data_IF_703907215555
#
_entry.id   IF_703907215555
#
_cell.length_a   1.000
_cell.length_b   1.000
_cell.length_c   1.000
_cell.angle_alpha   90.00
_cell.angle_beta   90.00
_cell.angle_gamma   90.00
#
_symmetry.space_group_name_H-M   'P 1'
#
loop_
_entity.id
_entity.type
_entity.pdbx_description
1 polymer ?
#
# COMPACT_ATOMS: atom_id res chain seq x y z
N UNK A 1 39.42 20.18 -20.93
CA UNK A 1 38.69 20.47 -19.73
C UNK A 1 37.71 19.05 -19.32
N UNK A 2 37.69 18.18 -18.79
CA UNK A 2 36.33 16.95 -18.54
C UNK A 2 36.08 17.80 -17.44
N UNK A 3 34.38 18.41 -17.59
CA UNK A 3 33.53 18.43 -16.52
C UNK A 3 33.25 17.06 -15.38
N UNK A 4 34.00 16.43 -14.91
CA UNK A 4 33.23 15.93 -13.58
C UNK A 4 32.17 16.19 -13.31
N UNK A 5 31.02 15.48 -13.84
CA UNK A 5 29.81 16.04 -13.04
C UNK A 5 29.95 15.36 -11.69
N UNK A 6 29.60 16.09 -10.43
CA UNK A 6 29.72 15.42 -8.97
C UNK A 6 28.52 15.63 -9.15
N UNK A 7 27.30 14.07 -9.20
CA UNK A 7 26.12 13.88 -8.77
C UNK A 7 25.85 14.18 -6.73
N UNK A 8 25.14 15.02 -7.06
CA UNK A 8 24.49 15.69 -5.83
C UNK A 8 23.64 14.68 -5.32
N UNK A 9 24.08 14.02 -4.50
CA UNK A 9 22.96 13.43 -3.71
C UNK A 9 21.32 13.38 -3.25
N UNK A 10 20.47 13.62 -4.48
CA UNK A 10 19.08 13.78 -4.00
C UNK A 10 18.34 13.98 -2.69
N UNK A 11 18.44 14.89 -1.82
CA UNK A 11 17.86 15.08 -0.74
C UNK A 11 16.57 14.39 -0.34
N UNK A 12 16.07 13.65 -1.26
CA UNK A 12 14.92 13.05 -1.21
C UNK A 12 15.03 11.87 -0.82
N UNK A 13 14.40 10.93 -0.21
CA UNK A 13 14.69 9.38 0.26
C UNK A 13 14.29 8.82 -1.17
N UNK A 14 15.16 7.32 -0.44
CA UNK A 14 15.01 6.68 -1.70
C UNK A 14 13.16 6.46 -2.48
N UNK A 15 13.34 5.78 -3.50
CA UNK A 15 11.46 4.86 -3.85
C UNK A 15 11.56 3.80 -3.68
N UNK A 16 10.35 3.18 -3.20
CA UNK A 16 10.04 2.39 -2.87
C UNK A 16 9.44 1.92 -4.06
N UNK A 17 9.92 0.41 -4.43
CA UNK A 17 10.26 -1.06 -5.91
C UNK A 17 9.51 -1.59 -5.86
N UNK A 18 8.47 -1.88 -6.82
CA UNK A 18 8.10 -2.88 -6.83
C UNK A 18 8.71 -4.24 -7.23
N UNK A 19 7.84 -5.46 -7.46
CA UNK A 19 8.51 -6.48 -7.56
C UNK A 19 9.52 -6.67 -9.19
N UNK A 20 9.37 -5.97 -10.10
CA UNK A 20 10.31 -5.57 -11.50
C UNK A 20 11.43 -4.86 -11.01
N UNK A 21 11.31 -4.05 -10.10
CA UNK A 21 12.68 -2.77 -9.30
C UNK A 21 12.02 -1.80 -9.55
N UNK A 22 11.16 -1.33 -10.27
CA UNK A 22 10.54 0.27 -10.50
C UNK A 22 9.88 1.01 -9.95
N UNK A 23 10.18 1.62 -9.99
CA UNK A 23 9.23 3.09 -8.22
C UNK A 23 7.91 2.59 -8.74
N UNK A 24 7.36 2.73 -7.48
CA UNK A 24 6.04 2.81 -6.88
C UNK A 24 5.23 4.52 -7.38
N UNK A 25 4.86 4.19 -8.70
CA UNK A 25 4.02 5.64 -9.12
C UNK A 25 2.51 5.82 -8.59
N UNK A 26 2.26 7.04 -8.55
CA UNK A 26 0.85 7.17 -8.48
C UNK A 26 -0.10 7.16 -8.94
N UNK A 27 -1.29 6.51 -9.17
CA UNK A 27 -2.32 6.52 -9.58
C UNK A 27 -2.18 5.30 -10.47
N UNK A 28 -1.28 4.31 -10.10
CA UNK A 28 -1.34 2.90 -10.71
C UNK A 28 -1.29 1.69 -9.99
N UNK A 29 -2.37 0.94 -9.76
CA UNK A 29 -2.69 -0.54 -8.76
C UNK A 29 -1.56 -1.60 -9.20
N UNK A 30 -1.26 -1.98 -7.74
CA UNK A 30 -0.14 -2.83 -7.24
C UNK A 30 -0.85 -3.91 -6.56
N UNK A 31 -0.76 -5.20 -6.27
CA UNK A 31 -0.89 -6.30 -5.70
C UNK A 31 0.41 -6.22 -4.03
N UNK A 32 -0.30 -6.49 -3.28
CA UNK A 32 0.54 -6.66 -2.05
C UNK A 32 0.21 -8.69 -2.07
N UNK A 33 1.81 -8.71 -2.29
CA UNK A 33 1.99 -10.19 -1.67
C UNK A 33 2.99 -10.08 -1.03
N UNK A 34 2.73 -11.39 -0.01
CA UNK A 34 3.79 -12.02 1.32
C UNK A 34 5.00 -11.76 0.60
N UNK A 35 6.24 -11.36 1.44
CA UNK A 35 7.59 -11.17 0.92
C UNK A 35 8.26 -12.74 0.81
N UNK A 36 7.30 -14.14 1.94
CA UNK A 36 7.57 -15.42 2.06
C UNK A 36 6.33 -15.82 1.97
N UNK A 37 6.41 -16.84 0.62
CA UNK A 37 5.48 -17.57 0.28
C UNK A 37 4.88 -18.53 0.29
N UNK A 38 5.77 -19.23 1.44
CA UNK A 38 5.34 -20.16 1.81
C UNK A 38 3.90 -20.12 3.23
N UNK A 39 4.42 -18.32 3.58
CA UNK A 39 3.03 -18.27 4.41
C UNK A 39 2.04 -17.10 4.54
N UNK A 40 0.93 -17.56 4.53
CA UNK A 40 -0.60 -16.47 3.90
C UNK A 40 -0.78 -16.40 2.75
N UNK A 41 -1.81 -16.08 2.92
CA UNK A 41 -2.74 -15.87 1.36
C UNK A 41 -3.18 -14.07 0.83
N UNK A 42 -3.75 -14.27 0.52
CA UNK A 42 -4.18 -12.73 -0.76
C UNK A 42 -3.93 -11.68 0.37
N UNK A 43 -3.96 -10.84 0.40
CA UNK A 43 -3.97 -9.77 0.43
C UNK A 43 -5.74 -8.82 0.34
N UNK A 44 -5.88 -8.47 0.82
CA UNK A 44 -7.89 -7.85 0.84
C UNK A 44 -8.50 -7.42 1.68
N UNK A 45 -9.96 -7.22 1.36
CA UNK A 45 -10.48 -6.63 2.52
C UNK A 45 -11.57 -7.72 3.10
N UNK A 46 -11.58 -8.10 4.63
CA UNK A 46 -12.27 -8.44 5.08
C UNK A 46 -13.33 -8.37 5.66
N UNK A 47 -14.46 -8.74 5.54
CA UNK A 47 -15.38 -9.28 6.72
C UNK A 47 -15.79 -9.49 7.70
N UNK A 48 -15.09 -9.18 9.24
CA UNK A 48 -15.99 -9.90 10.27
C UNK A 48 -17.01 -10.45 10.49
N UNK A 49 -17.48 -9.62 10.32
CA UNK A 49 -19.31 -9.88 10.78
C UNK A 49 -20.49 -9.61 10.36
N UNK A 50 -20.13 -9.50 9.16
CA UNK A 50 -21.38 -8.69 7.91
C UNK A 50 -21.33 -7.09 8.38
N UNK A 51 -20.34 -6.32 8.72
CA UNK A 51 -20.78 -5.11 9.13
C UNK A 51 -19.77 -4.14 8.11
N UNK A 52 -20.08 -3.12 7.97
CA UNK A 52 -19.15 -1.96 7.49
C UNK A 52 -18.39 -1.48 8.55
N UNK A 53 -17.47 -0.51 8.40
CA UNK A 53 -16.30 -0.69 7.15
C UNK A 53 -15.51 -2.12 7.52
N UNK A 54 -15.40 -2.39 5.96
CA UNK A 54 -14.35 -3.55 5.84
C UNK A 54 -12.85 -3.56 6.36
N UNK A 55 -12.26 -4.48 6.94
CA UNK A 55 -11.10 -4.36 7.34
C UNK A 55 -9.28 -4.77 6.52
N UNK A 56 -8.98 -4.33 6.61
CA UNK A 56 -7.42 -4.41 5.74
C UNK A 56 -6.99 -5.91 6.24
N UNK A 57 -6.68 -6.70 5.79
CA UNK A 57 -5.99 -8.04 5.99
C UNK A 57 -5.74 -9.03 4.97
N UNK A 58 -4.86 -10.22 5.29
CA UNK A 58 -4.44 -10.72 4.13
C UNK A 58 -5.47 -12.20 4.89
N UNK A 59 -6.15 -13.24 3.80
CA UNK A 59 -6.78 -14.27 3.81
C UNK A 59 -5.86 -15.51 3.95
N UNK A 60 -5.96 -16.27 4.86
CA UNK A 60 -5.47 -17.95 5.21
C UNK A 60 -5.67 -18.60 3.95
N UNK A 61 -6.23 -18.50 2.92
CA UNK A 61 -6.30 -19.28 1.69
C UNK A 61 -5.50 -18.96 0.72
N UNK A 62 -4.52 -19.67 0.08
CA UNK A 62 -3.55 -19.35 -0.69
C UNK A 62 -4.97 -19.43 -2.27
N UNK A 63 -4.84 -18.52 -3.42
CA UNK A 63 -6.14 -18.57 -4.30
C UNK A 63 -5.74 -17.39 -5.35
N UNK A 64 -6.62 -17.13 -5.82
CA UNK A 64 -6.59 -15.82 -6.96
C UNK A 64 -5.60 -14.75 -6.10
N UNK A 65 -5.23 -13.56 -7.09
CA UNK A 65 -4.78 -12.65 -6.67
C UNK A 65 -5.79 -11.57 -5.95
N UNK A 66 -4.98 -10.51 -5.19
CA UNK A 66 -5.69 -9.51 -4.23
C UNK A 66 -6.63 -8.41 -4.35
N UNK A 67 -7.29 -7.82 -4.07
CA UNK A 67 -7.30 -6.65 -4.46
C UNK A 67 -6.26 -5.41 -4.51
N UNK A 68 -6.24 -5.03 -5.73
CA UNK A 68 -5.33 -4.29 -6.52
C UNK A 68 -5.24 -2.78 -4.93
N UNK A 69 -4.10 -1.96 -4.84
CA UNK A 69 -3.88 -0.76 -3.96
C UNK A 69 -3.47 0.55 -5.13
N UNK A 70 -3.74 1.43 -4.29
CA UNK A 70 -2.97 2.78 -4.86
C UNK A 70 -1.79 3.52 -3.58
N UNK A 71 -1.27 3.01 -4.12
CA UNK A 71 -0.27 4.58 -3.09
C UNK A 71 -0.20 5.93 -3.78
N UNK A 72 -0.67 6.71 -3.01
CA UNK A 72 -0.70 8.37 -3.26
C UNK A 72 0.52 8.79 -2.64
N UNK A 73 1.19 9.73 -2.35
CA UNK A 73 2.21 10.54 -1.50
C UNK A 73 1.49 11.62 -1.08
N UNK A 74 1.60 11.91 0.24
CA UNK A 74 1.16 13.19 0.86
C UNK A 74 0.86 14.32 -0.17
N UNK A 75 2.57 14.33 -0.31
CA UNK A 75 2.33 15.53 -0.98
C UNK A 75 2.17 15.31 -2.32
N UNK A 76 1.80 16.44 -2.78
CA UNK A 76 1.36 16.42 -3.91
C UNK A 76 2.05 16.44 -5.36
N UNK A 77 2.95 17.04 -4.89
CA UNK A 77 4.12 17.64 -6.36
C UNK A 77 4.62 16.44 -6.12
N UNK A 78 4.52 15.07 -5.74
CA UNK A 78 5.27 13.86 -5.53
C UNK A 78 4.80 12.71 -6.56
N UNK A 79 4.92 12.35 -7.60
CA UNK A 79 4.62 10.99 -8.79
C UNK A 79 5.04 10.00 -8.55
N UNK A 80 6.11 9.86 -7.09
CA UNK A 80 6.60 8.55 -6.57
C UNK A 80 6.23 8.56 -5.18
N UNK A 81 6.03 7.16 -4.86
CA UNK A 81 6.26 6.62 -3.69
C UNK A 81 7.71 6.47 -2.57
N UNK A 82 7.93 7.37 -1.70
CA UNK A 82 9.18 7.29 -1.17
C UNK A 82 9.30 6.54 0.19
N UNK A 83 10.58 6.02 0.65
CA UNK A 83 10.92 5.25 1.83
C UNK A 83 10.60 6.69 2.49
N UNK A 84 10.36 6.50 4.30
CA UNK A 84 10.01 7.72 5.06
C UNK A 84 9.63 8.81 4.64
N UNK A 85 8.21 8.70 4.11
CA UNK A 85 7.45 9.64 3.74
C UNK A 85 5.91 8.77 4.15
N UNK A 86 4.92 9.92 4.19
CA UNK A 86 3.28 9.92 4.53
C UNK A 86 2.82 9.27 3.61
N UNK A 87 2.23 8.34 2.86
CA UNK A 87 1.31 8.33 1.89
C UNK A 87 0.06 7.59 2.42
N UNK A 88 -1.17 7.46 1.57
CA UNK A 88 -2.10 6.87 1.65
C UNK A 88 -2.21 5.92 1.00
N UNK A 89 -2.89 4.90 1.08
CA UNK A 89 -3.42 3.93 0.51
C UNK A 89 -4.89 3.70 0.40
N UNK A 90 -5.49 3.49 -1.07
CA UNK A 90 -6.73 2.98 -1.10
C UNK A 90 -6.63 1.55 -2.01
N UNK A 91 -7.78 0.80 -1.77
CA UNK A 91 -7.81 -0.65 -2.30
C UNK A 91 -8.71 0.14 -3.87
N UNK A 92 -8.03 -0.52 -5.08
CA UNK A 92 -9.17 -0.18 -6.01
C UNK A 92 -10.30 -1.25 -6.32
N UNK A 93 -11.04 -0.97 -5.59
CA UNK A 93 -12.33 -2.03 -5.58
C UNK A 93 -13.50 -0.96 -5.27
N UNK A 94 -14.58 -1.54 -5.64
CA UNK A 94 -15.83 -0.87 -5.26
C UNK A 94 -16.30 -2.30 -4.03
N UNK A 95 -17.07 -1.85 -3.24
CA UNK A 95 -17.71 -2.74 -2.05
C UNK A 95 -19.19 -2.35 -1.83
N UNK A 96 -19.83 -3.47 -1.18
CA UNK A 96 -21.05 -3.52 -0.73
C UNK A 96 -21.55 -2.17 0.46
N UNK A 97 -20.32 -1.33 1.08
CA UNK A 97 -20.37 -0.45 2.04
C UNK A 97 -20.51 0.99 1.60
N UNK A 98 -20.20 1.27 0.45
CA UNK A 98 -21.24 2.24 0.21
C UNK A 98 -20.13 3.79 0.36
N UNK A 99 -19.25 3.00 0.98
CA UNK A 99 -17.98 3.73 1.29
C UNK A 99 -16.41 3.78 1.25
N UNK A 100 -15.48 4.74 1.19
CA UNK A 100 -14.63 4.72 1.17
C UNK A 100 -13.76 3.89 1.26
N UNK A 101 -12.65 3.11 0.23
CA UNK A 101 -11.45 1.85 0.30
C UNK A 101 -10.36 2.25 1.36
N UNK A 102 -10.17 3.44 1.52
CA UNK A 102 -8.63 4.17 2.01
C UNK A 102 -8.66 4.07 3.18
N UNK A 103 -7.43 3.74 3.78
CA UNK A 103 -7.09 2.99 4.96
C UNK A 103 -6.84 4.41 5.99
N UNK A 104 -7.20 3.53 7.28
CA UNK A 104 -7.85 4.56 8.21
C UNK A 104 -7.20 3.40 9.33
N UNK A 105 -6.37 3.77 10.48
CA UNK A 105 -5.95 3.29 11.80
C UNK A 105 -7.47 3.11 12.61
N UNK A 106 -8.01 2.00 13.30
CA UNK A 106 -8.76 2.18 14.12
C UNK A 106 -8.88 2.98 15.63
N UNK A 107 -9.64 3.13 16.35
CA UNK A 107 -9.15 3.21 17.96
C UNK A 107 -8.63 2.27 18.38
N UNK A 108 -8.13 2.40 19.50
CA UNK A 108 -7.72 1.70 20.42
C UNK A 108 -8.58 0.47 20.65
N UNK A 109 -8.27 -1.06 19.98
CA UNK A 109 -9.14 -1.94 20.55
C UNK A 109 -9.41 -2.63 21.82
N UNK A 110 -10.05 -2.06 22.52
CA UNK A 110 -10.34 -2.66 23.65
C UNK A 110 -10.74 -4.09 23.83
N UNK A 111 -10.70 -5.40 23.31
CA UNK A 111 -9.93 -6.72 23.17
C UNK A 111 -8.58 -6.51 23.57
N UNK A 112 -7.47 -6.36 22.38
CA UNK A 112 -6.23 -6.51 22.37
C UNK A 112 -5.45 -4.87 22.96
N UNK A 113 -5.83 -3.91 23.02
CA UNK A 113 -5.88 -2.65 23.85
C UNK A 113 -4.44 -2.40 23.11
N UNK A 114 -4.53 -2.08 21.63
CA UNK A 114 -3.69 -2.46 20.29
C UNK A 114 -4.38 -1.04 19.52
#
# INVERSE_FOLDING_TARGET
MAISAVAQPSSSPAPVLDSAGRPLEHGVEYYINPAISDNGGRFTLIDRNGSCALYVGQENVSGLAGLPVIFTPFNENETVTRENRDFRVVFSAATICVQSTAWKTGKIDPETNC
#
